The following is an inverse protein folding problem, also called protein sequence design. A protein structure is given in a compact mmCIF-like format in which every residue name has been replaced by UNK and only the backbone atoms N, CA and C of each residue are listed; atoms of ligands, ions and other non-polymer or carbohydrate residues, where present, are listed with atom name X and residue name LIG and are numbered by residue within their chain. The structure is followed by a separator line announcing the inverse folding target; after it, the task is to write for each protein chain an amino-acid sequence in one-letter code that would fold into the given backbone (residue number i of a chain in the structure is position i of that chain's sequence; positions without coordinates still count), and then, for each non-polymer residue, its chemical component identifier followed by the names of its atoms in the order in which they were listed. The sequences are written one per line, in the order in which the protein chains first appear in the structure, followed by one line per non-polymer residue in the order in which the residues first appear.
data_IF_435179515145
#
_entry.id   IF_435179515145
#
_cell.length_a   1.000
_cell.length_b   1.000
_cell.length_c   1.000
_cell.angle_alpha   90.00
_cell.angle_beta   90.00
_cell.angle_gamma   90.00
#
_symmetry.space_group_name_H-M   'P 1'
#
loop_
_entity.id
_entity.type
_entity.pdbx_description
1 polymer ?
#
# COMPACT_ATOMS: atom_id res chain seq x y z
N UNK A 1 -6.51 13.81 4.21
CA UNK A 1 -7.93 13.25 4.55
C UNK A 1 -7.00 11.80 5.22
N UNK A 2 -7.32 11.40 6.63
CA UNK A 2 -6.86 10.45 7.12
C UNK A 2 -7.83 8.82 7.14
N UNK A 3 -7.39 8.00 7.40
CA UNK A 3 -7.47 6.76 6.61
C UNK A 3 -7.06 5.73 7.84
N UNK A 4 -7.71 4.33 8.54
CA UNK A 4 -7.85 3.63 9.04
C UNK A 4 -8.27 2.41 8.28
N UNK A 5 -7.44 1.29 8.32
CA UNK A 5 -7.81 0.20 7.45
C UNK A 5 -7.59 -0.98 8.89
N UNK A 6 -8.24 -2.21 8.89
CA UNK A 6 -8.06 -2.84 9.83
C UNK A 6 -8.18 -4.04 8.68
N UNK A 7 -7.02 -5.79 9.46
CA UNK A 7 -6.97 -6.62 8.52
C UNK A 7 -6.68 -7.64 9.57
N UNK A 8 -7.92 -8.61 10.16
CA UNK A 8 -7.54 -9.92 10.90
C UNK A 8 -6.87 -10.60 10.00
N UNK A 9 -5.67 -11.48 10.20
CA UNK A 9 -5.18 -12.74 9.57
C UNK A 9 -5.19 -13.65 10.75
N UNK A 10 -5.59 -15.15 10.48
CA UNK A 10 -5.65 -15.92 11.22
C UNK A 10 -4.83 -16.54 11.32
N UNK A 11 -3.24 -16.70 11.99
CA UNK A 11 -2.23 -16.79 11.82
C UNK A 11 -0.96 -16.07 13.14
N UNK A 12 -0.29 -16.97 13.25
CA UNK A 12 0.98 -16.24 14.53
C UNK A 12 1.53 -15.28 13.73
N UNK A 13 1.88 -14.04 14.64
CA UNK A 13 2.60 -13.17 14.49
C UNK A 13 3.61 -13.36 13.18
N UNK A 14 4.63 -13.97 13.64
CA UNK A 14 5.76 -14.37 12.91
C UNK A 14 5.85 -14.83 11.41
N UNK A 15 4.63 -15.62 11.60
CA UNK A 15 4.02 -16.11 10.15
C UNK A 15 3.43 -14.71 9.68
N UNK A 16 2.85 -14.01 9.54
CA UNK A 16 2.35 -12.70 8.90
C UNK A 16 3.52 -11.83 8.47
N UNK A 17 4.40 -11.75 9.52
CA UNK A 17 5.98 -10.58 9.55
C UNK A 17 6.47 -11.61 8.30
N UNK A 18 6.67 -12.45 8.45
CA UNK A 18 7.47 -13.59 7.45
C UNK A 18 6.61 -13.17 5.83
N UNK A 19 5.31 -13.86 5.93
CA UNK A 19 4.75 -13.30 4.28
C UNK A 19 4.46 -11.45 4.07
N UNK A 20 4.47 -10.82 4.69
CA UNK A 20 4.54 -9.65 4.08
C UNK A 20 6.07 -9.16 4.13
N UNK A 21 6.98 -9.41 4.34
CA UNK A 21 8.20 -9.35 4.37
C UNK A 21 8.89 -10.06 2.98
N UNK A 22 7.98 -11.37 2.57
CA UNK A 22 8.64 -12.26 1.49
C UNK A 22 8.88 -11.32 -0.08
N UNK A 23 9.96 -12.02 -0.58
CA UNK A 23 10.28 -11.40 -2.20
C UNK A 23 9.15 -12.05 -2.84
N UNK A 24 8.78 -11.28 -3.90
CA UNK A 24 7.79 -11.63 -4.78
C UNK A 24 6.37 -10.79 -4.48
N UNK A 25 5.93 -10.42 -2.76
CA UNK A 25 4.90 -9.91 -2.19
C UNK A 25 3.92 -9.24 -3.50
N UNK A 26 5.02 -7.72 -3.85
CA UNK A 26 4.29 -7.21 -5.06
C UNK A 26 4.18 -8.03 -6.57
N UNK A 27 4.67 -8.74 -6.90
CA UNK A 27 4.48 -9.30 -8.27
C UNK A 27 3.17 -10.15 -7.74
N UNK A 28 2.97 -10.56 -6.76
CA UNK A 28 1.29 -11.47 -6.53
C UNK A 28 0.25 -10.42 -6.38
N UNK A 29 0.82 -9.07 -6.09
CA UNK A 29 -0.33 -8.22 -5.42
C UNK A 29 -0.68 -8.06 -6.94
N UNK A 30 0.43 -7.70 -8.11
CA UNK A 30 -0.56 -7.22 -9.58
C UNK A 30 -1.02 -7.98 -10.17
N UNK A 31 -0.48 -9.51 -9.93
CA UNK A 31 -1.43 -10.93 -10.66
C UNK A 31 -3.32 -10.69 -9.20
N UNK A 32 -2.93 -10.54 -8.65
CA UNK A 32 -4.44 -10.72 -8.06
C UNK A 32 -5.01 -9.61 -7.49
N UNK A 33 -4.67 -8.52 -7.20
CA UNK A 33 -5.27 -7.23 -7.36
C UNK A 33 -5.91 -6.61 -8.84
N UNK A 34 -7.06 -6.40 -8.88
CA UNK A 34 -7.79 -6.06 -10.16
C UNK A 34 -7.51 -4.79 -10.37
N UNK A 35 -6.82 -3.87 -9.33
CA UNK A 35 -6.69 -2.78 -10.07
C UNK A 35 -5.13 -2.27 -10.56
N UNK A 36 -4.60 -3.03 -9.82
CA UNK A 36 -3.05 -3.10 -10.55
C UNK A 36 -2.60 -4.08 -11.84
N UNK A 37 -1.94 -2.86 -12.42
CA UNK A 37 -1.48 -3.59 -13.70
C UNK A 37 -0.22 -3.86 -13.91
N UNK A 38 0.56 -3.49 -13.17
CA UNK A 38 1.67 -3.76 -12.56
C UNK A 38 2.56 -3.22 -11.37
N UNK A 39 3.25 -4.56 -10.57
CA UNK A 39 4.07 -4.26 -9.67
C UNK A 39 5.43 -4.83 -9.71
N UNK A 40 5.88 -3.95 -9.28
CA UNK A 40 7.83 -4.74 -8.99
C UNK A 40 8.37 -4.43 -8.10
N UNK A 41 9.39 -4.68 -7.29
CA UNK A 41 10.10 -4.27 -6.45
C UNK A 41 11.66 -3.74 -7.43
N UNK A 42 11.87 -2.48 -6.65
CA UNK A 42 12.83 -1.70 -7.57
C UNK A 42 13.85 -1.82 -6.69
N UNK A 43 14.03 -1.81 -5.25
CA UNK A 43 14.90 -2.25 -4.21
C UNK A 43 14.59 -2.62 -3.11
N UNK A 44 15.91 -3.54 -2.29
CA UNK A 44 15.72 -4.28 -1.08
C UNK A 44 17.29 -4.12 -0.45
N UNK A 45 16.63 -3.61 1.27
CA UNK A 45 17.73 -3.22 2.22
C UNK A 45 17.12 -3.99 3.52
N UNK A 46 18.18 -4.65 3.66
CA UNK A 46 17.91 -5.24 4.87
C UNK A 46 18.93 -4.58 6.24
N UNK A 47 18.74 -3.89 7.28
CA UNK A 47 19.82 -3.95 7.78
C UNK A 47 19.21 -4.06 9.42
N UNK A 48 19.88 -4.57 10.11
CA UNK A 48 19.57 -5.09 11.47
C UNK A 48 18.13 -5.76 11.70
N UNK A 49 17.47 -5.09 12.74
CA UNK A 49 16.14 -5.36 12.48
C UNK A 49 15.15 -4.44 11.28
N UNK A 50 15.34 -3.31 10.34
CA UNK A 50 14.97 -2.84 9.58
C UNK A 50 14.69 -3.11 7.89
N UNK A 51 14.22 -3.31 7.86
CA UNK A 51 13.77 -3.91 6.61
C UNK A 51 13.19 -3.17 5.16
N UNK A 52 14.12 -2.46 4.27
CA UNK A 52 13.22 -1.05 3.55
C UNK A 52 13.12 -1.84 2.56
N UNK A 53 12.22 -1.64 1.38
CA UNK A 53 11.57 -1.95 0.14
C UNK A 53 10.81 -0.80 -0.49
N UNK A 54 11.77 -0.50 -1.66
CA UNK A 54 10.62 0.57 -2.76
C UNK A 54 10.01 -0.51 -3.57
N UNK A 55 9.26 -0.23 -3.92
CA UNK A 55 8.04 -0.92 -4.97
C UNK A 55 7.52 0.27 -5.98
N UNK A 56 7.56 0.02 -7.30
CA UNK A 56 7.05 0.48 -8.50
C UNK A 56 5.54 0.01 -9.02
N UNK A 57 4.57 0.44 -8.72
CA UNK A 57 3.39 0.20 -8.77
C UNK A 57 2.55 0.81 -10.15
N UNK A 58 1.59 0.15 -10.86
CA UNK A 58 0.59 1.17 -11.90
C UNK A 58 -0.43 0.67 -12.05
N UNK A 59 -1.22 1.50 -11.81
CA UNK A 59 -2.67 0.97 -11.80
C UNK A 59 -3.56 0.65 -13.23
N UNK A 60 -4.19 0.23 -13.53
CA UNK A 60 -5.82 -0.70 -14.14
C UNK A 60 -6.20 0.42 -14.58
N UNK A 61 -6.92 1.03 -13.29
CA UNK A 61 -7.81 1.79 -13.11
C UNK A 61 -7.99 3.10 -14.32
N UNK A 62 -9.08 4.06 -14.51
CA UNK A 62 -9.25 5.21 -15.39
C UNK A 62 -9.82 5.85 -13.52
N UNK A 63 -9.35 6.97 -13.61
CA UNK A 63 -9.74 7.97 -12.92
C UNK A 63 -10.43 9.10 -13.22
N UNK A 64 -11.97 9.04 -13.30
CA UNK A 64 -12.78 10.69 -13.67
C UNK A 64 -11.97 11.51 -12.98
N UNK A 65 -11.66 12.56 -12.92
CA UNK A 65 -10.98 14.05 -12.94
C UNK A 65 -11.61 14.68 -13.48
N UNK A 66 -12.68 15.74 -13.28
CA UNK A 66 -13.46 16.58 -13.61
C UNK A 66 -13.51 16.55 -14.95
N UNK A 67 -13.66 16.94 -15.82
CA UNK A 67 -13.55 17.23 -17.29
C UNK A 67 -12.57 15.79 -17.98
N UNK A 68 -11.38 15.71 -17.46
CA UNK A 68 -10.87 14.27 -18.04
C UNK A 68 -10.77 13.00 -17.26
N UNK A 69 -10.50 12.05 -17.91
CA UNK A 69 -9.96 10.66 -17.64
C UNK A 69 -8.61 10.89 -17.76
N UNK A 70 -8.05 10.06 -16.69
CA UNK A 70 -6.60 10.00 -16.21
C UNK A 70 -6.67 8.40 -16.92
N UNK A 71 -5.74 8.45 -18.00
CA UNK A 71 -5.83 6.15 -18.10
C UNK A 71 -4.67 5.95 -16.89
N UNK A 72 -4.79 4.44 -17.01
CA UNK A 72 -4.83 3.11 -15.98
C UNK A 72 -2.68 3.91 -16.24
N UNK A 73 -2.43 3.51 -17.09
CA UNK A 73 -0.89 4.38 -17.34
C UNK A 73 -0.38 5.42 -16.73
N UNK A 74 -1.44 6.22 -16.47
CA UNK A 74 -0.87 7.21 -16.22
C UNK A 74 -0.80 7.95 -14.24
N UNK A 75 -1.13 6.48 -13.93
CA UNK A 75 -1.19 6.45 -12.54
C UNK A 75 -0.40 5.39 -11.68
N UNK A 76 1.00 6.28 -11.89
CA UNK A 76 2.01 4.64 -11.22
C UNK A 76 2.14 5.79 -9.88
N UNK A 77 2.87 5.14 -9.36
CA UNK A 77 3.56 5.88 -8.13
C UNK A 77 5.01 4.59 -7.73
N UNK A 78 5.69 5.26 -6.56
CA UNK A 78 6.44 4.70 -6.09
C UNK A 78 5.91 4.30 -4.50
N UNK A 79 6.32 3.40 -3.67
CA UNK A 79 5.84 2.85 -2.45
C UNK A 79 7.20 2.62 -1.75
N UNK A 80 7.73 3.56 -1.03
CA UNK A 80 8.95 3.14 0.19
C UNK A 80 8.16 2.27 1.12
N UNK A 81 8.42 1.36 2.03
CA UNK A 81 8.32 0.66 3.44
C UNK A 81 9.38 0.52 3.63
N UNK A 82 9.48 1.10 5.03
CA UNK A 82 10.45 0.58 5.82
C UNK A 82 10.00 -0.12 7.36
N UNK A 83 9.95 -1.51 7.80
CA UNK A 83 9.49 -2.30 8.49
C UNK A 83 10.48 -2.29 9.00
N UNK A 84 10.32 -2.00 10.93
CA UNK A 84 10.88 -2.66 11.95
C UNK A 84 10.63 -3.69 12.70
N UNK A 85 11.16 -4.98 12.24
CA UNK A 85 11.07 -6.27 13.14
C UNK A 85 10.78 -6.35 14.98
N UNK A 86 11.34 -5.50 15.58
CA UNK A 86 11.20 -5.33 17.06
C UNK A 86 10.39 -4.67 17.02
N UNK A 87 9.69 -3.87 16.80
CA UNK A 87 8.48 -3.37 16.95
C UNK A 87 7.11 -4.23 15.90
N UNK A 88 7.56 -4.70 14.79
CA UNK A 88 6.63 -5.27 14.15
C UNK A 88 5.52 -3.93 13.71
N UNK A 89 6.26 -2.99 13.03
CA UNK A 89 5.66 -1.78 12.90
C UNK A 89 6.43 -1.35 11.18
N UNK A 90 5.80 -0.74 9.96
CA UNK A 90 5.96 0.08 9.41
C UNK A 90 5.80 1.13 8.85
N UNK A 91 6.95 2.30 8.20
CA UNK A 91 6.11 3.32 7.91
C UNK A 91 6.20 3.35 6.58
N UNK A 92 5.56 4.15 5.29
CA UNK A 92 5.13 4.17 4.21
C UNK A 92 5.36 5.46 3.96
N UNK A 93 5.55 5.38 2.84
CA UNK A 93 5.16 7.06 1.43
C UNK A 93 5.37 6.99 0.35
N UNK A 94 4.38 7.46 -0.21
CA UNK A 94 3.50 6.77 -1.66
C UNK A 94 3.93 8.15 -2.73
N UNK A 95 4.89 8.45 -3.69
CA UNK A 95 4.98 9.18 -4.34
C UNK A 95 4.57 9.19 -6.19
N UNK A 96 3.93 9.82 -6.74
CA UNK A 96 3.67 9.47 -7.75
C UNK A 96 5.05 9.59 -9.01
N UNK A 97 4.57 8.24 -9.67
CA UNK A 97 6.45 8.11 -10.16
C UNK A 97 6.36 8.81 -11.93
N UNK A 98 5.23 9.05 -12.45
CA UNK A 98 4.96 9.45 -13.88
C UNK A 98 4.95 10.92 -13.72
N UNK A 99 4.31 11.63 -12.98
CA UNK A 99 4.22 13.00 -13.13
C UNK A 99 5.08 14.09 -11.98
N UNK A 100 6.36 14.13 -12.30
CA UNK A 100 6.67 15.10 -11.27
C UNK A 100 6.17 16.14 -10.70
N UNK A 101 5.34 16.78 -11.45
CA UNK A 101 4.69 17.91 -11.01
C UNK A 101 4.05 17.62 -9.53
N UNK A 102 3.31 16.61 -9.81
CA UNK A 102 2.07 16.21 -8.69
C UNK A 102 2.74 16.07 -7.58
N UNK A 103 4.13 15.58 -7.53
CA UNK A 103 4.94 15.05 -6.49
C UNK A 103 4.54 16.73 -5.05
N UNK A 104 4.73 17.51 -5.46
CA UNK A 104 4.57 18.26 -4.45
C UNK A 104 2.70 18.86 -4.61
N UNK A 105 1.90 18.58 -4.95
CA UNK A 105 0.82 18.44 -4.25
C UNK A 105 -0.12 16.95 -4.04
N UNK A 106 0.58 15.98 -4.20
CA UNK A 106 0.43 14.64 -3.91
C UNK A 106 1.44 14.34 -2.24
N UNK A 107 0.42 14.29 -1.58
CA UNK A 107 1.54 13.53 -0.11
C UNK A 107 0.79 12.36 -0.20
N UNK A 108 1.05 11.07 0.51
CA UNK A 108 0.37 9.80 1.34
C UNK A 108 1.75 9.33 1.92
N UNK A 109 1.54 9.05 3.03
CA UNK A 109 2.21 8.53 3.98
C UNK A 109 1.34 7.82 5.09
N UNK A 110 2.16 7.20 5.78
CA UNK A 110 1.26 6.07 7.18
C UNK A 110 1.73 5.04 7.46
N UNK A 111 1.40 4.35 8.65
CA UNK A 111 2.28 3.35 8.97
C UNK A 111 1.19 2.60 9.07
N UNK A 112 1.57 1.10 9.26
CA UNK A 112 1.00 -0.02 9.47
C UNK A 112 1.39 -1.21 11.14
N UNK A 113 0.89 -1.89 11.96
CA UNK A 113 1.71 -2.19 13.00
C UNK A 113 1.02 -3.78 12.54
N UNK A 114 1.65 -5.02 13.17
CA UNK A 114 0.99 -6.20 13.29
C UNK A 114 1.00 -6.32 15.12
N UNK A 115 -0.35 -6.85 15.24
CA UNK A 115 -0.40 -6.77 16.94
C UNK A 115 -1.11 -8.25 17.06
N UNK A 116 -0.30 -9.25 17.88
CA UNK A 116 -0.65 -10.30 18.41
C UNK A 116 -2.32 -10.20 18.63
N UNK A 117 -3.20 -11.06 18.51
CA UNK A 117 -4.07 -11.45 19.22
C UNK A 117 -4.87 -12.59 19.40
N UNK A 118 -5.51 -12.95 20.31
CA UNK A 118 -6.45 -14.69 20.57
C UNK A 118 -7.14 -15.09 19.39
N UNK A 119 -7.13 -14.31 18.20
CA UNK A 119 -7.79 -14.73 16.84
C UNK A 119 -6.39 -14.80 15.92
N UNK A 120 -5.60 -14.71 15.87
CA UNK A 120 -4.43 -14.54 15.08
C UNK A 120 -3.35 -12.92 15.16
N UNK A 121 -3.23 -12.09 14.01
CA UNK A 121 -2.58 -11.15 13.87
C UNK A 121 -3.68 -9.88 13.16
N UNK A 122 -3.37 -9.14 14.14
CA UNK A 122 -4.67 -7.72 13.45
C UNK A 122 -3.08 -7.21 12.76
N UNK A 123 -3.58 -6.80 11.72
CA UNK A 123 -2.81 -5.62 10.97
C UNK A 123 -3.76 -4.44 11.07
N UNK A 124 -3.41 -3.73 11.79
CA UNK A 124 -3.94 -1.75 11.57
C UNK A 124 -3.03 -1.44 10.85
N UNK A 125 -3.42 -0.36 9.59
CA UNK A 125 -2.83 0.22 8.70
C UNK A 125 -3.56 1.80 9.21
N UNK A 126 -2.88 2.84 9.14
CA UNK A 126 -3.34 4.15 9.30
C UNK A 126 -2.26 5.22 8.07
N UNK A 127 -3.18 6.08 7.98
CA UNK A 127 -2.53 6.91 6.33
C UNK A 127 -3.08 8.69 6.82
N UNK A 128 -2.14 9.24 6.27
CA UNK A 128 -2.95 10.37 5.82
C UNK A 128 -2.48 10.95 4.29
N UNK A 129 -3.81 10.95 3.45
CA UNK A 129 -3.65 11.53 1.86
C UNK A 129 -4.13 13.11 1.81
N UNK A 130 -3.50 13.67 1.22
CA UNK A 130 -3.67 15.05 1.11
C UNK A 130 -3.23 15.34 -0.57
N UNK A 131 -4.55 15.94 -1.70
CA UNK A 131 -4.46 16.11 -2.72
C UNK A 131 -4.70 17.61 -2.84
N UNK A 132 -3.67 18.39 -3.36
CA UNK A 132 -3.50 19.93 -3.48
C UNK A 132 -4.06 20.40 -4.61
N UNK A 133 -5.39 19.74 -5.05
CA UNK A 133 -6.23 20.54 -6.24
C UNK A 133 -7.20 21.52 -5.74
N UNK A 134 -7.38 22.71 -6.01
CA UNK A 134 -8.66 23.60 -5.37
C UNK A 134 -9.61 23.20 -6.36
N UNK A 135 -10.64 22.99 -5.66
CA UNK A 135 -12.10 22.58 -5.90
C UNK A 135 -12.17 21.02 -5.92
N UNK A 136 -11.67 20.53 -6.33
CA UNK A 136 -11.77 19.16 -6.58
C UNK A 136 -10.78 17.94 -5.65
N UNK A 137 -10.09 18.58 -5.20
CA UNK A 137 -9.13 17.80 -3.87
C UNK A 137 -9.73 17.21 -3.39
N UNK A 138 -10.43 17.36 -2.69
CA UNK A 138 -11.29 16.11 -1.71
C UNK A 138 -12.42 15.40 -1.84
N UNK A 139 -12.65 15.56 -3.34
CA UNK A 139 -13.91 14.27 -3.99
C UNK A 139 -12.20 13.82 -4.56
N UNK A 140 -11.64 13.95 -5.18
CA UNK A 140 -10.47 12.96 -5.53
C UNK A 140 -9.82 11.92 -4.51
N UNK A 141 -9.25 12.78 -3.13
CA UNK A 141 -8.84 12.09 -2.38
C UNK A 141 -9.76 10.78 -1.34
N UNK A 142 -11.32 11.29 -1.65
CA UNK A 142 -12.02 10.07 -1.22
C UNK A 142 -12.07 8.72 -2.44
N UNK A 143 -11.75 9.38 -3.54
CA UNK A 143 -11.99 8.45 -4.65
C UNK A 143 -10.30 7.64 -4.49
N UNK A 144 -9.77 7.94 -4.20
CA UNK A 144 -8.32 7.57 -3.98
C UNK A 144 -8.38 6.80 -2.77
N UNK A 145 -8.78 6.99 -1.54
CA UNK A 145 -8.67 6.27 -0.15
C UNK A 145 -9.66 5.07 -0.97
N UNK A 146 -10.83 4.62 -1.32
CA UNK A 146 -11.52 4.34 -1.55
C UNK A 146 -10.64 3.07 -2.23
N UNK A 147 -9.82 3.43 -3.16
CA UNK A 147 -9.01 2.55 -4.20
C UNK A 147 -7.62 1.53 -3.03
N UNK A 148 -7.06 2.73 -2.63
CA UNK A 148 -5.90 2.26 -1.46
C UNK A 148 -6.60 1.01 -0.56
N UNK A 149 -7.84 1.19 -0.49
CA UNK A 149 -8.58 0.44 0.98
C UNK A 149 -8.90 -0.97 0.15
N UNK A 150 -8.98 -1.39 -1.31
CA UNK A 150 -9.13 -2.21 -2.20
C UNK A 150 -8.11 -2.60 -2.43
N UNK A 151 -7.19 -2.34 -2.48
CA UNK A 151 -5.15 -2.38 -3.04
C UNK A 151 -4.84 -3.35 -1.77
N UNK A 152 -5.32 -2.53 -0.20
CA UNK A 152 -4.81 -3.37 1.48
C UNK A 152 -5.63 -4.56 1.52
N UNK A 153 -7.65 -4.62 0.89
CA UNK A 153 -7.66 -5.88 1.25
C UNK A 153 -7.64 -7.13 -0.37
N UNK A 154 -6.70 -6.74 -1.23
CA UNK A 154 -6.40 -7.79 -1.73
C UNK A 154 -4.86 -8.05 -1.19
N UNK A 155 -3.92 -7.63 -0.58
CA UNK A 155 -2.83 -7.87 0.15
C UNK A 155 -3.43 -8.34 1.02
N UNK A 156 -4.25 -8.22 2.03
CA UNK A 156 -4.65 -8.80 3.41
C UNK A 156 -5.19 -10.21 2.69
N UNK A 157 -6.28 -10.74 1.58
CA UNK A 157 -6.27 -12.01 1.16
C UNK A 157 -4.74 -12.90 0.94
N UNK A 158 -3.87 -12.02 -0.15
CA UNK A 158 -2.58 -12.71 0.11
C UNK A 158 -2.74 -13.40 1.15
N UNK A 159 -1.71 -12.41 1.95
CA UNK A 159 -1.88 -12.81 3.37
C UNK A 159 -2.33 -14.07 4.35
N UNK A 160 -3.71 -13.92 3.89
CA UNK A 160 -4.37 -15.30 4.57
C UNK A 160 -3.95 -16.18 4.28
N UNK A 161 -4.18 -16.19 2.81
CA UNK A 161 -3.95 -17.54 1.71
C UNK A 161 -2.12 -18.10 2.14
N UNK A 162 -1.33 -17.19 2.20
CA UNK A 162 0.08 -17.66 2.34
C UNK A 162 0.42 -17.96 3.95
N UNK A 163 -0.49 -17.53 4.93
CA UNK A 163 -0.81 -18.29 6.09
C UNK A 163 -1.36 -19.66 6.31
N UNK A 164 -2.56 -20.00 5.68
CA UNK A 164 -3.14 -20.74 5.80
C UNK A 164 -2.30 -22.32 5.52
N UNK A 165 -1.30 -22.46 4.88
CA UNK A 165 -0.49 -23.62 4.53
C UNK A 165 0.76 -24.54 5.89
#
# INVERSE_FOLDING_TARGET
MRFRIEHLIEAPLARVESAVLAPGALIELARRAPLIAEARELARREEGTAVERVGYLCAKAKLPMASRVIEGGQLAWNERIVFDRATHRARFTIEPALRPEWRSRFVCEGSYVLTETSKGTLRTIEGDLAIRAPIVGPAIERAVIHRIADVFEAEAEILRERCRG
#
